data_IF_417505597405
#
_entry.id   IF_417505597405
#
_cell.length_a   1.000
_cell.length_b   1.000
_cell.length_c   1.000
_cell.angle_alpha   90.00
_cell.angle_beta   90.00
_cell.angle_gamma   90.00
#
_symmetry.space_group_name_H-M   'P 1'
#
loop_
_entity.id
_entity.type
_entity.pdbx_description
1 polymer ?
#
# COMPACT_ATOMS: atom_id res chain seq x y z
N UNK A 1 -43.77 54.36 -67.07
CA UNK A 1 -43.45 52.89 -67.39
C UNK A 1 -43.02 52.14 -66.02
N UNK A 2 -43.58 51.81 -64.84
CA UNK A 2 -42.93 50.80 -63.59
C UNK A 2 -41.90 49.89 -64.34
N UNK A 3 -40.83 50.12 -63.48
CA UNK A 3 -39.44 49.53 -63.36
C UNK A 3 -40.12 48.00 -63.16
N UNK A 4 -40.65 47.47 -63.63
CA UNK A 4 -41.32 45.45 -63.20
C UNK A 4 -39.55 45.25 -62.75
N UNK A 5 -39.32 44.67 -61.58
CA UNK A 5 -37.92 44.48 -61.09
C UNK A 5 -37.87 43.33 -61.89
N UNK A 6 -36.99 43.11 -62.50
CA UNK A 6 -36.23 41.96 -63.72
C UNK A 6 -35.11 41.18 -63.44
N UNK A 7 -34.48 41.95 -62.31
CA UNK A 7 -33.53 41.02 -62.39
C UNK A 7 -33.59 41.33 -60.59
N UNK A 8 -33.69 40.32 -59.86
CA UNK A 8 -33.28 39.22 -58.84
C UNK A 8 -32.38 38.95 -58.34
N UNK A 9 -31.30 38.48 -58.64
CA UNK A 9 -30.36 37.24 -58.70
C UNK A 9 -29.10 37.81 -57.65
N UNK A 10 -29.36 39.05 -57.63
CA UNK A 10 -27.93 39.70 -56.79
C UNK A 10 -28.33 40.92 -56.12
N UNK A 11 -28.63 40.53 -54.76
CA UNK A 11 -28.86 41.81 -53.44
C UNK A 11 -28.19 42.59 -52.68
N UNK A 12 -27.10 42.04 -53.14
CA UNK A 12 -25.81 42.81 -52.58
C UNK A 12 -24.51 42.52 -53.21
N UNK A 13 -23.57 43.87 -53.10
CA UNK A 13 -22.06 43.77 -53.55
C UNK A 13 -21.30 44.18 -52.85
N UNK A 14 -19.94 42.95 -52.81
CA UNK A 14 -18.56 43.71 -52.18
C UNK A 14 -17.50 44.09 -52.83
N UNK A 15 -17.63 45.10 -52.43
CA UNK A 15 -15.96 45.69 -53.00
C UNK A 15 -15.06 45.75 -51.44
N UNK A 16 -13.49 46.01 -52.08
CA UNK A 16 -12.65 46.04 -50.91
C UNK A 16 -11.77 47.44 -51.18
N UNK A 17 -12.00 48.11 -50.21
CA UNK A 17 -10.93 49.35 -49.44
C UNK A 17 -9.73 49.60 -50.20
N UNK A 18 -9.55 50.80 -51.00
CA UNK A 18 -7.74 51.02 -51.49
C UNK A 18 -7.33 52.44 -50.11
N UNK A 19 -8.35 52.79 -49.79
CA UNK A 19 -7.67 54.06 -49.10
C UNK A 19 -8.44 55.51 -49.62
N UNK A 20 -8.27 55.20 -51.03
CA UNK A 20 -8.61 56.36 -51.99
C UNK A 20 -10.30 56.77 -52.52
N UNK A 21 -10.33 55.56 -52.68
CA UNK A 21 -12.08 55.44 -53.51
C UNK A 21 -13.12 55.71 -52.41
N UNK A 22 -13.61 56.51 -52.43
CA UNK A 22 -15.19 57.25 -51.96
C UNK A 22 -16.42 56.62 -52.34
N UNK A 23 -16.13 56.42 -53.58
CA UNK A 23 -17.82 55.92 -54.56
C UNK A 23 -17.66 54.69 -54.62
N UNK A 24 -18.71 53.89 -54.25
CA UNK A 24 -19.13 52.47 -54.64
C UNK A 24 -20.44 52.27 -55.04
N UNK A 25 -20.47 51.83 -56.69
CA UNK A 25 -22.06 51.70 -57.27
C UNK A 25 -22.54 50.29 -56.81
N UNK A 26 -23.79 50.14 -57.08
CA UNK A 26 -24.38 49.21 -56.84
C UNK A 26 -25.51 49.40 -57.97
N UNK A 27 -26.07 48.10 -58.40
CA UNK A 27 -26.38 47.56 -59.78
C UNK A 27 -28.19 46.97 -59.26
N UNK A 28 -28.47 46.73 -58.01
CA UNK A 28 -29.48 45.78 -57.61
C UNK A 28 -30.82 47.03 -57.19
N UNK A 29 -32.00 46.66 -57.22
CA UNK A 29 -33.22 47.60 -57.62
C UNK A 29 -33.65 47.87 -55.89
N UNK A 30 -33.36 49.32 -55.48
CA UNK A 30 -34.26 49.60 -54.12
C UNK A 30 -35.53 50.24 -54.05
N UNK A 31 -36.12 50.58 -53.08
CA UNK A 31 -37.74 51.33 -53.41
C UNK A 31 -36.90 53.26 -52.79
N UNK A 32 -36.24 53.09 -51.87
CA UNK A 32 -35.55 54.27 -51.25
C UNK A 32 -33.76 54.17 -50.70
N UNK A 33 -33.18 55.26 -50.30
CA UNK A 33 -32.09 55.11 -49.95
C UNK A 33 -31.58 54.67 -48.80
N UNK A 34 -32.95 54.82 -47.93
CA UNK A 34 -32.53 53.59 -46.40
C UNK A 34 -33.00 51.93 -47.23
N UNK A 35 -33.19 51.79 -48.24
CA UNK A 35 -33.41 50.05 -48.33
C UNK A 35 -31.88 49.69 -48.44
N UNK A 36 -30.87 50.34 -48.38
CA UNK A 36 -29.30 50.33 -48.46
C UNK A 36 -29.09 50.26 -47.08
N UNK A 37 -28.39 48.79 -46.99
CA UNK A 37 -27.49 48.49 -45.65
C UNK A 37 -26.07 48.33 -45.90
N UNK A 38 -25.31 49.34 -45.21
CA UNK A 38 -23.77 48.81 -45.45
C UNK A 38 -22.91 48.07 -44.40
N UNK A 39 -22.53 47.07 -44.71
CA UNK A 39 -21.35 46.92 -43.47
C UNK A 39 -19.75 47.04 -44.26
N UNK A 40 -18.80 47.55 -43.29
CA UNK A 40 -17.50 47.33 -43.04
C UNK A 40 -17.09 46.43 -42.35
N UNK A 41 -16.05 45.15 -42.78
CA UNK A 41 -15.47 44.16 -41.85
C UNK A 41 -16.68 43.07 -41.39
N UNK A 42 -17.87 43.54 -41.86
CA UNK A 42 -19.04 42.52 -41.28
C UNK A 42 -19.84 43.65 -39.82
N UNK A 43 -19.41 44.75 -40.03
CA UNK A 43 -20.28 45.46 -39.28
C UNK A 43 -20.52 46.49 -39.71
N UNK A 44 -21.82 46.83 -39.03
CA UNK A 44 -23.00 47.83 -40.58
C UNK A 44 -22.99 49.06 -39.30
N UNK A 45 -23.11 49.59 -40.44
CA UNK A 45 -22.52 51.32 -40.50
C UNK A 45 -23.73 52.38 -40.71
N UNK A 46 -24.01 52.85 -40.14
CA UNK A 46 -25.88 53.89 -40.28
C UNK A 46 -25.01 54.95 -40.58
N UNK A 47 -23.64 55.52 -40.49
CA UNK A 47 -23.25 56.99 -40.88
C UNK A 47 -22.14 57.09 -41.82
N UNK A 48 -21.80 58.53 -42.00
CA UNK A 48 -20.58 58.59 -42.75
C UNK A 48 -20.72 58.52 -44.44
N UNK A 49 -21.72 58.03 -44.34
CA UNK A 49 -21.62 57.92 -46.15
C UNK A 49 -23.00 58.51 -46.41
N UNK A 50 -23.64 59.18 -47.99
CA UNK A 50 -24.43 59.37 -48.65
C UNK A 50 -24.80 58.08 -49.54
N UNK A 51 -26.21 57.64 -50.07
CA UNK A 51 -26.58 56.96 -50.73
C UNK A 51 -27.48 57.82 -51.67
N UNK A 52 -27.06 57.81 -53.59
CA UNK A 52 -27.40 58.35 -54.32
C UNK A 52 -28.13 57.64 -55.02
N UNK A 53 -29.87 57.67 -55.36
CA UNK A 53 -30.21 56.35 -56.53
C UNK A 53 -30.25 56.89 -58.17
N UNK A 54 -30.16 55.86 -58.89
CA UNK A 54 -30.11 56.59 -60.45
C UNK A 54 -31.46 56.65 -60.55
N UNK A 55 -31.65 58.00 -61.28
CA UNK A 55 -33.16 58.40 -61.96
C UNK A 55 -33.68 57.52 -62.82
N UNK A 56 -34.97 57.60 -62.26
CA UNK A 56 -35.95 56.89 -62.84
C UNK A 56 -36.27 56.42 -64.26
N UNK A 57 -35.83 55.03 -64.78
CA UNK A 57 -36.02 55.00 -66.45
C UNK A 57 -34.19 55.10 -66.95
N UNK A 58 -33.10 55.36 -66.06
CA UNK A 58 -31.72 54.75 -66.93
C UNK A 58 -31.23 53.44 -66.21
N UNK A 59 -32.08 52.75 -65.31
CA UNK A 59 -31.31 51.33 -65.30
C UNK A 59 -31.57 50.83 -63.03
N UNK A 60 -31.30 50.10 -62.99
CA UNK A 60 -31.25 49.91 -61.59
C UNK A 60 -29.99 50.32 -60.65
N UNK A 61 -29.89 50.51 -59.31
CA UNK A 61 -29.11 50.70 -58.46
C UNK A 61 -29.13 52.11 -58.01
N UNK A 62 -27.75 52.19 -57.49
CA UNK A 62 -27.15 53.65 -56.94
C UNK A 62 -25.71 53.85 -56.60
N UNK A 63 -25.33 54.51 -56.54
CA UNK A 63 -23.95 54.96 -55.66
C UNK A 63 -24.09 55.44 -54.35
N UNK A 64 -22.99 54.41 -53.50
CA UNK A 64 -22.75 55.00 -51.92
C UNK A 64 -21.86 55.36 -51.80
N UNK A 65 -21.82 56.82 -51.41
CA UNK A 65 -20.58 57.48 -51.23
C UNK A 65 -20.29 57.62 -49.85
N UNK A 66 -18.95 57.63 -49.32
CA UNK A 66 -18.58 57.31 -47.84
C UNK A 66 -17.67 59.01 -47.80
N UNK A 67 -17.99 59.52 -46.97
CA UNK A 67 -17.43 61.18 -46.48
C UNK A 67 -15.74 60.91 -45.86
N UNK A 68 -15.65 59.20 -45.70
CA UNK A 68 -14.20 59.13 -45.82
C UNK A 68 -13.63 57.47 -46.61
N UNK A 69 -13.01 57.77 -47.19
CA UNK A 69 -12.69 56.52 -48.29
C UNK A 69 -12.45 55.22 -46.82
N UNK A 70 -13.06 54.13 -47.36
CA UNK A 70 -12.68 52.66 -46.45
C UNK A 70 -10.63 52.64 -46.99
N UNK A 71 -10.28 52.35 -45.52
CA UNK A 71 -9.00 51.95 -45.57
C UNK A 71 -8.53 50.84 -46.39
N UNK A 72 -7.51 50.78 -46.93
CA UNK A 72 -6.79 49.54 -47.85
C UNK A 72 -7.21 48.15 -46.95
N UNK A 73 -8.04 47.49 -47.78
CA UNK A 73 -8.45 45.78 -47.59
C UNK A 73 -9.51 45.87 -46.55
N UNK A 74 -9.82 46.96 -46.26
CA UNK A 74 -11.82 47.09 -45.76
C UNK A 74 -12.33 46.51 -46.80
N UNK A 75 -13.20 45.40 -46.33
CA UNK A 75 -14.36 44.93 -46.72
C UNK A 75 -15.86 45.93 -46.50
N UNK A 76 -16.35 45.87 -47.99
CA UNK A 76 -17.34 46.84 -48.07
C UNK A 76 -18.41 45.96 -48.30
N UNK A 77 -19.36 46.07 -47.90
CA UNK A 77 -20.18 45.19 -47.97
C UNK A 77 -21.85 46.05 -48.32
N UNK A 78 -22.57 46.28 -49.41
CA UNK A 78 -23.90 46.83 -49.73
C UNK A 78 -24.43 45.92 -49.80
N UNK A 79 -25.48 46.12 -49.70
CA UNK A 79 -26.62 44.96 -49.10
C UNK A 79 -28.22 45.94 -49.72
N UNK A 80 -29.24 45.15 -49.99
CA UNK A 80 -30.24 45.62 -49.80
C UNK A 80 -30.97 45.15 -48.43
N UNK A 81 -31.60 46.09 -48.02
CA UNK A 81 -32.26 45.53 -46.30
C UNK A 81 -33.56 46.88 -46.28
N UNK A 82 -34.50 45.83 -46.62
CA UNK A 82 -35.76 46.25 -46.93
C UNK A 82 -36.54 46.28 -45.49
N UNK A 83 -37.28 47.13 -45.13
CA UNK A 83 -37.74 47.40 -43.74
C UNK A 83 -39.80 47.10 -44.30
N UNK A 84 -40.18 46.11 -43.85
CA UNK A 84 -41.92 46.28 -43.78
C UNK A 84 -42.72 47.45 -43.77
N UNK A 85 -43.28 47.98 -45.07
CA UNK A 85 -43.59 48.94 -44.79
C UNK A 85 -44.95 49.26 -46.00
N UNK A 86 -45.75 50.06 -45.53
CA UNK A 86 -46.43 50.54 -46.89
C UNK A 86 -45.97 51.63 -47.97
N UNK A 87 -46.31 51.47 -49.48
CA UNK A 87 -45.20 52.61 -50.39
C UNK A 87 -46.89 53.48 -50.78
N UNK A 88 -48.15 52.55 -51.00
CA UNK A 88 -49.08 53.23 -51.32
C UNK A 88 -50.24 53.79 -50.33
N UNK A 89 -51.03 54.88 -50.36
CA UNK A 89 -52.04 55.26 -49.75
C UNK A 89 -53.18 55.41 -50.69
N UNK A 90 -54.02 54.05 -50.93
CA UNK A 90 -55.09 54.31 -52.03
C UNK A 90 -56.17 54.72 -51.26
N UNK A 91 -56.69 56.11 -51.88
CA UNK A 91 -58.20 56.85 -51.48
C UNK A 91 -59.47 56.03 -52.26
N UNK A 92 -60.27 55.92 -51.83
CA UNK A 92 -61.29 55.17 -51.60
C UNK A 92 -62.38 55.88 -53.04
N UNK A 93 -62.06 56.65 -53.43
CA UNK A 93 -62.42 57.33 -54.39
C UNK A 93 -61.96 57.19 -55.36
N UNK A 94 -60.87 56.90 -55.46
CA UNK A 94 -60.12 56.42 -57.11
C UNK A 94 -59.63 55.32 -57.09
N UNK A 95 -59.67 55.01 -58.58
CA UNK A 95 -59.12 53.83 -59.00
C UNK A 95 -57.48 53.80 -59.18
N UNK A 96 -56.92 53.06 -58.39
CA UNK A 96 -54.92 53.08 -58.24
C UNK A 96 -54.52 52.93 -59.40
N UNK A 97 -53.71 53.62 -59.74
CA UNK A 97 -53.05 53.08 -60.84
C UNK A 97 -52.43 51.96 -60.66
N UNK A 98 -52.40 51.20 -62.51
CA UNK A 98 -51.54 49.88 -62.12
C UNK A 98 -50.75 49.78 -62.07
N UNK A 99 -49.61 51.01 -62.56
CA UNK A 99 -48.38 51.06 -61.75
C UNK A 99 -48.07 50.86 -60.56
N UNK A 100 -49.19 51.59 -59.58
CA UNK A 100 -48.61 51.75 -58.37
C UNK A 100 -48.89 50.39 -57.33
N UNK A 101 -49.76 49.75 -58.14
CA UNK A 101 -50.42 48.43 -57.78
C UNK A 101 -48.84 47.34 -57.53
N UNK A 102 -48.31 47.60 -58.89
CA UNK A 102 -47.43 46.75 -59.49
C UNK A 102 -45.91 46.87 -58.65
N UNK A 103 -45.94 48.05 -58.47
CA UNK A 103 -45.26 48.46 -57.27
C UNK A 103 -45.00 48.11 -55.88
N UNK A 104 -46.18 48.26 -55.19
CA UNK A 104 -46.61 48.00 -54.10
C UNK A 104 -46.34 45.83 -53.80
N UNK A 105 -46.71 45.41 -54.76
CA UNK A 105 -46.75 44.06 -55.13
C UNK A 105 -45.56 43.86 -54.75
N UNK A 106 -44.65 44.04 -56.13
CA UNK A 106 -43.16 44.12 -56.08
C UNK A 106 -42.40 44.25 -55.11
N UNK A 107 -42.64 45.21 -54.25
CA UNK A 107 -41.98 45.54 -52.87
C UNK A 107 -42.48 44.29 -52.11
N UNK A 108 -43.53 43.98 -51.33
CA UNK A 108 -44.01 42.69 -50.68
C UNK A 108 -43.90 41.52 -51.34
N UNK A 109 -43.48 40.97 -52.17
CA UNK A 109 -42.75 39.78 -52.75
C UNK A 109 -41.28 40.27 -52.66
N UNK A 110 -40.65 41.15 -52.54
CA UNK A 110 -39.03 40.65 -52.45
C UNK A 110 -38.91 40.99 -50.92
N UNK A 111 -39.73 42.03 -50.35
CA UNK A 111 -39.88 42.15 -48.45
C UNK A 111 -39.18 40.43 -48.32
N UNK A 112 -40.68 40.03 -48.85
CA UNK A 112 -40.62 37.87 -48.28
C UNK A 112 -39.80 37.56 -48.62
N UNK A 113 -39.25 37.93 -50.13
CA UNK A 113 -37.73 37.21 -49.98
C UNK A 113 -36.78 37.02 -49.02
N UNK A 114 -36.71 38.54 -48.78
CA UNK A 114 -35.90 38.70 -48.03
C UNK A 114 -35.44 38.34 -46.69
N UNK A 115 -36.93 38.31 -46.05
CA UNK A 115 -37.68 37.34 -44.79
C UNK A 115 -37.02 35.82 -45.18
N UNK A 116 -37.68 35.88 -45.70
CA UNK A 116 -37.36 34.25 -46.35
C UNK A 116 -35.36 33.40 -46.06
N UNK A 117 -34.97 34.73 -46.87
CA UNK A 117 -32.99 34.01 -46.98
C UNK A 117 -32.66 34.80 -45.66
N UNK A 118 -33.48 35.55 -44.71
CA UNK A 118 -32.75 35.75 -43.21
C UNK A 118 -32.87 34.34 -42.17
N UNK A 119 -34.28 34.11 -42.27
CA UNK A 119 -34.92 32.85 -42.19
C UNK A 119 -33.68 31.68 -42.40
N UNK A 120 -33.41 31.40 -43.80
CA UNK A 120 -33.09 30.16 -44.41
C UNK A 120 -31.84 29.74 -43.47
N UNK A 121 -30.56 31.14 -42.37
CA UNK A 121 -29.54 30.74 -41.73
C UNK A 121 -30.02 30.70 -40.17
N UNK A 122 -31.77 30.74 -40.08
CA UNK A 122 -31.81 30.50 -38.85
C UNK A 122 -31.79 28.76 -38.29
N UNK A 123 -31.53 28.72 -36.58
CA UNK A 123 -32.10 27.40 -36.53
C UNK A 123 -33.88 26.99 -36.91
N UNK A 124 -33.81 25.51 -36.92
CA UNK A 124 -34.95 25.21 -37.48
C UNK A 124 -35.48 23.82 -36.50
N UNK A 125 -36.29 23.62 -36.05
CA UNK A 125 -36.98 22.32 -35.78
C UNK A 125 -37.38 21.43 -36.54
N UNK A 126 -37.17 20.16 -36.23
CA UNK A 126 -37.57 19.34 -37.01
C UNK A 126 -39.61 19.36 -37.21
N UNK A 127 -40.13 19.06 -38.16
CA UNK A 127 -41.75 19.27 -38.00
C UNK A 127 -42.38 17.98 -36.97
N UNK A 128 -41.54 17.00 -36.51
CA UNK A 128 -42.16 16.14 -35.99
C UNK A 128 -42.31 16.89 -34.21
N UNK A 129 -41.38 18.56 -34.03
CA UNK A 129 -41.33 18.62 -32.72
C UNK A 129 -41.87 20.17 -32.33
N UNK A 130 -42.31 20.84 -33.41
CA UNK A 130 -42.05 22.25 -33.53
C UNK A 130 -43.59 22.38 -32.52
N UNK A 131 -44.31 22.00 -32.17
CA UNK A 131 -45.55 21.65 -31.70
C UNK A 131 -45.03 21.30 -29.93
N UNK A 132 -43.63 20.63 -29.50
CA UNK A 132 -43.43 20.13 -28.02
C UNK A 132 -41.98 21.06 -27.67
N UNK A 133 -41.19 21.66 -28.92
CA UNK A 133 -40.02 22.33 -28.23
C UNK A 133 -39.78 23.45 -28.67
N UNK A 134 -39.07 24.25 -28.33
CA UNK A 134 -38.59 25.48 -28.83
C UNK A 134 -37.12 25.86 -29.03
N UNK A 135 -36.79 26.59 -30.16
CA UNK A 135 -35.62 26.97 -30.95
C UNK A 135 -35.26 28.45 -29.88
N UNK A 136 -35.73 28.82 -29.24
CA UNK A 136 -35.26 30.12 -28.43
C UNK A 136 -33.91 29.67 -27.56
N UNK A 137 -33.22 30.85 -27.62
CA UNK A 137 -31.96 30.60 -27.40
C UNK A 137 -31.56 31.20 -25.60
N UNK A 138 -30.89 30.23 -25.17
CA UNK A 138 -31.18 31.03 -23.99
C UNK A 138 -30.46 32.44 -23.52
N UNK A 139 -30.11 32.47 -22.87
CA UNK A 139 -29.05 34.02 -21.97
C UNK A 139 -28.09 33.53 -22.25
N UNK A 140 -26.99 34.81 -22.98
CA UNK A 140 -26.23 34.55 -23.40
C UNK A 140 -25.25 34.57 -22.46
N UNK A 141 -24.13 33.57 -22.10
CA UNK A 141 -23.26 33.27 -21.26
C UNK A 141 -21.76 32.68 -22.33
N UNK A 142 -20.69 33.67 -21.72
CA UNK A 142 -19.55 33.54 -22.50
C UNK A 142 -18.85 32.45 -22.40
N UNK A 143 -18.32 31.74 -23.43
CA UNK A 143 -17.57 30.34 -23.24
C UNK A 143 -18.56 29.00 -23.19
N UNK A 144 -19.85 28.94 -23.33
CA UNK A 144 -20.53 27.98 -23.04
C UNK A 144 -20.94 27.68 -24.28
N UNK A 145 -21.19 26.10 -24.66
CA UNK A 145 -21.70 25.63 -25.48
C UNK A 145 -23.45 25.54 -25.55
N UNK A 146 -23.99 25.36 -26.86
CA UNK A 146 -25.47 25.09 -26.70
C UNK A 146 -25.59 23.86 -26.56
N UNK A 147 -26.68 23.32 -25.94
CA UNK A 147 -27.16 21.56 -25.95
C UNK A 147 -28.55 22.17 -25.84
N UNK A 148 -29.01 20.60 -25.80
CA UNK A 148 -30.58 20.53 -25.52
C UNK A 148 -30.38 20.53 -24.06
N UNK A 149 -31.93 20.79 -23.39
CA UNK A 149 -31.61 21.06 -22.42
C UNK A 149 -32.60 19.43 -21.64
N UNK A 150 -32.27 18.88 -20.62
CA UNK A 150 -33.09 17.35 -20.22
C UNK A 150 -34.10 16.81 -20.39
N UNK A 151 -34.71 17.97 -20.57
CA UNK A 151 -36.60 17.23 -20.99
C UNK A 151 -36.73 17.34 -22.48
N UNK A 152 -35.47 18.00 -22.59
CA UNK A 152 -36.00 17.72 -24.27
C UNK A 152 -36.92 18.85 -25.34
N UNK A 153 -37.28 19.47 -24.70
CA UNK A 153 -38.24 20.69 -25.25
C UNK A 153 -37.72 22.22 -25.42
N UNK A 154 -36.23 22.08 -25.40
CA UNK A 154 -35.56 23.31 -25.59
C UNK A 154 -34.04 23.52 -25.64
N UNK A 155 -33.58 24.53 -25.71
CA UNK A 155 -31.83 24.58 -25.63
C UNK A 155 -31.27 25.25 -24.53
N UNK A 156 -30.19 24.94 -24.04
CA UNK A 156 -29.71 25.57 -22.81
C UNK A 156 -27.89 25.66 -22.86
N UNK A 157 -27.21 26.38 -22.16
CA UNK A 157 -26.39 26.55 -22.05
C UNK A 157 -25.48 25.34 -21.46
N UNK A 158 -24.88 24.64 -22.18
CA UNK A 158 -24.31 23.35 -21.83
C UNK A 158 -22.67 23.89 -21.06
N UNK A 159 -21.70 22.86 -21.05
CA UNK A 159 -20.58 22.78 -20.07
C UNK A 159 -19.60 23.74 -20.97
N UNK A 160 -18.58 24.76 -20.32
CA UNK A 160 -17.15 25.20 -20.61
C UNK A 160 -16.65 24.89 -21.38
N UNK A 161 -15.60 25.11 -21.85
CA UNK A 161 -13.90 24.84 -22.78
C UNK A 161 -13.50 23.73 -21.34
N UNK A 162 -13.31 24.23 -20.50
CA UNK A 162 -12.58 23.83 -19.01
C UNK A 162 -13.38 22.61 -18.77
N UNK A 163 -14.40 22.87 -18.80
CA UNK A 163 -15.47 21.33 -18.59
C UNK A 163 -15.30 20.30 -19.57
N UNK A 164 -15.22 20.52 -20.53
CA UNK A 164 -14.92 19.84 -21.53
C UNK A 164 -13.51 19.18 -21.29
N UNK A 165 -12.08 20.15 -21.28
CA UNK A 165 -11.17 19.53 -21.11
C UNK A 165 -11.04 18.80 -20.34
N UNK A 166 -11.54 18.96 -19.01
CA UNK A 166 -11.65 17.91 -17.59
C UNK A 166 -12.12 16.56 -17.69
N UNK A 167 -12.62 16.38 -18.91
CA UNK A 167 -13.23 15.48 -19.20
C UNK A 167 -12.35 14.05 -19.43
N UNK A 168 -11.58 14.46 -20.36
CA UNK A 168 -10.41 13.77 -20.94
C UNK A 168 -9.32 13.55 -19.58
N UNK A 169 -9.55 14.58 -18.65
CA UNK A 169 -8.57 14.38 -17.75
C UNK A 169 -8.99 13.67 -16.45
N UNK A 170 -10.30 13.56 -16.21
CA UNK A 170 -11.39 12.92 -15.50
C UNK A 170 -11.60 10.84 -16.19
N UNK A 171 -11.47 10.69 -17.45
CA UNK A 171 -11.20 9.70 -17.72
C UNK A 171 -9.86 8.80 -17.53
N UNK A 172 -9.09 9.43 -18.00
CA UNK A 172 -7.30 9.05 -17.63
C UNK A 172 -7.44 8.78 -16.26
N UNK A 173 -7.85 9.34 -15.02
CA UNK A 173 -7.69 9.50 -13.36
C UNK A 173 -8.70 8.65 -13.21
N UNK A 174 -9.73 8.34 -13.84
CA UNK A 174 -10.39 7.02 -13.48
C UNK A 174 -9.96 5.55 -13.49
N UNK A 175 -9.48 5.73 -15.23
CA UNK A 175 -8.21 4.52 -15.64
C UNK A 175 -7.36 4.04 -14.82
N UNK A 176 -6.68 5.04 -14.35
CA UNK A 176 -5.60 5.24 -13.31
C UNK A 176 -5.98 5.14 -11.72
N UNK A 177 -7.22 5.34 -11.65
CA UNK A 177 -7.59 4.94 -10.06
C UNK A 177 -7.96 3.64 -10.60
N UNK A 178 -8.64 2.96 -11.39
CA UNK A 178 -8.63 1.34 -11.39
C UNK A 178 -7.76 0.64 -11.70
N UNK A 179 -6.98 1.06 -12.17
CA UNK A 179 -5.29 0.38 -12.38
C UNK A 179 -4.62 0.33 -11.01
N UNK A 180 -5.06 1.23 -9.96
CA UNK A 180 -4.48 1.11 -8.91
C UNK A 180 -5.18 0.55 -7.75
N UNK A 181 -6.13 0.22 -8.11
CA UNK A 181 -7.39 -0.69 -7.80
C UNK A 181 -7.24 -1.88 -7.97
N UNK A 182 -7.13 -2.53 -9.36
CA UNK A 182 -6.37 -3.77 -9.26
C UNK A 182 -5.10 -4.32 -9.08
N UNK A 183 -4.28 -3.11 -8.71
CA UNK A 183 -2.66 -3.40 -8.25
C UNK A 183 -2.97 -3.50 -7.28
N UNK A 184 -3.61 -2.72 -6.47
CA UNK A 184 -4.20 -2.82 -4.79
C UNK A 184 -4.42 -4.34 -4.46
N UNK A 185 -5.67 -4.84 -4.92
CA UNK A 185 -6.47 -6.39 -5.45
C UNK A 185 -5.27 -7.45 -5.70
N UNK A 186 -4.56 -6.93 -6.67
CA UNK A 186 -2.99 -8.12 -6.73
C UNK A 186 -2.65 -8.48 -6.01
N UNK A 187 -2.00 -6.80 -5.25
CA UNK A 187 -0.98 -6.89 -4.11
C UNK A 187 -1.91 -7.71 -3.10
N UNK A 188 -3.00 -7.68 -2.43
CA UNK A 188 -4.16 -8.15 -1.87
C UNK A 188 -4.02 -9.84 -1.69
N UNK A 189 -4.43 -9.93 -2.83
CA UNK A 189 -4.21 -11.70 -3.24
C UNK A 189 -2.80 -12.22 -2.84
N UNK A 190 -1.79 -11.22 -3.06
CA UNK A 190 -0.40 -11.75 -3.09
C UNK A 190 0.28 -11.44 -1.35
N UNK A 191 -0.45 -10.87 -0.64
CA UNK A 191 -0.41 -10.85 0.29
C UNK A 191 -1.07 -11.56 1.58
N UNK A 192 -2.15 -12.16 0.66
CA UNK A 192 -3.31 -13.33 1.50
C UNK A 192 -2.42 -14.41 1.00
N UNK A 193 -2.05 -14.74 -0.28
CA UNK A 193 -1.27 -15.91 -0.74
C UNK A 193 0.32 -15.89 0.48
N UNK A 194 0.63 -14.62 0.42
CA UNK A 194 1.93 -14.61 1.46
C UNK A 194 1.79 -15.17 2.74
N UNK A 195 0.69 -14.50 3.25
CA UNK A 195 0.63 -14.63 4.92
C UNK A 195 -0.55 -16.16 5.18
N UNK A 196 -0.56 -16.92 4.05
CA UNK A 196 -1.05 -18.55 3.93
C UNK A 196 0.50 -19.09 3.70
N UNK A 197 1.07 -18.68 3.08
CA UNK A 197 2.70 -19.13 3.11
C UNK A 197 3.27 -18.77 4.52
N UNK A 198 3.12 -17.62 5.09
CA UNK A 198 3.79 -17.38 6.33
C UNK A 198 3.19 -18.03 7.60
N UNK A 199 2.11 -18.57 7.54
CA UNK A 199 1.52 -19.46 8.83
C UNK A 199 1.46 -20.76 8.12
N UNK A 200 2.36 -20.60 6.93
CA UNK A 200 3.14 -22.35 6.33
C UNK A 200 4.09 -22.28 6.61
N UNK A 201 5.18 -21.33 7.78
CA UNK A 201 6.87 -21.63 7.67
C UNK A 201 7.41 -20.31 6.34
N UNK A 202 7.96 -19.49 6.89
CA UNK A 202 9.00 -18.92 6.77
C UNK A 202 9.22 -17.84 5.58
N UNK A 203 9.67 -16.65 5.95
CA UNK A 203 11.18 -16.31 5.24
C UNK A 203 11.06 -14.70 4.44
N UNK A 204 11.04 -13.60 5.53
CA UNK A 204 11.43 -12.36 4.91
C UNK A 204 12.85 -12.25 4.26
N UNK A 205 13.02 -11.96 2.75
CA UNK A 205 14.41 -12.37 2.17
C UNK A 205 15.07 -10.89 2.99
N UNK A 206 16.25 -10.87 3.28
CA UNK A 206 17.72 -10.21 3.19
C UNK A 206 18.93 -10.60 2.83
N UNK A 207 19.42 -10.53 1.09
CA UNK A 207 20.41 -10.43 0.74
C UNK A 207 21.33 -11.61 -0.20
N UNK A 208 21.02 -11.97 -1.34
CA UNK A 208 21.78 -13.12 -1.93
C UNK A 208 23.03 -12.68 -2.54
N UNK A 209 23.81 -13.07 -1.63
CA UNK A 209 25.68 -12.75 -2.46
C UNK A 209 26.12 -13.88 -1.84
N UNK A 210 26.29 -14.51 -0.84
CA UNK A 210 26.87 -15.90 -0.32
C UNK A 210 26.48 -16.95 -0.75
N UNK A 211 25.62 -17.56 -1.35
CA UNK A 211 25.04 -19.03 -1.35
C UNK A 211 24.74 -20.07 -0.38
N UNK A 212 24.83 -19.30 0.67
CA UNK A 212 25.34 -19.77 1.83
C UNK A 212 24.09 -19.57 3.14
N UNK A 213 23.44 -19.06 2.74
CA UNK A 213 21.66 -18.52 3.59
C UNK A 213 21.14 -19.42 4.03
N UNK A 214 20.75 -20.55 3.33
CA UNK A 214 19.99 -22.21 3.17
C UNK A 214 20.76 -22.96 4.39
N UNK A 215 21.63 -23.20 4.65
CA UNK A 215 22.35 -23.82 5.27
C UNK A 215 22.67 -23.90 7.12
N UNK A 216 21.89 -22.74 7.67
CA UNK A 216 21.75 -21.93 8.91
C UNK A 216 20.78 -22.43 9.66
N UNK A 217 19.21 -21.87 8.80
CA UNK A 217 18.19 -22.05 9.58
C UNK A 217 17.86 -23.69 9.55
N UNK A 218 18.89 -24.52 9.26
CA UNK A 218 18.79 -26.27 9.61
C UNK A 218 19.39 -25.77 11.34
N UNK A 219 18.79 -25.58 12.12
CA UNK A 219 19.28 -26.45 13.62
C UNK A 219 19.79 -27.35 13.72
N UNK A 220 19.59 -28.47 12.37
CA UNK A 220 20.94 -29.51 12.67
C UNK A 220 22.23 -29.32 12.43
N UNK A 221 22.32 -27.74 12.26
CA UNK A 221 23.78 -27.80 11.94
C UNK A 221 24.47 -26.91 13.26
N UNK A 222 24.01 -26.23 13.60
CA UNK A 222 24.43 -25.09 14.83
C UNK A 222 25.47 -25.79 15.66
N UNK A 223 26.93 -25.11 15.92
CA UNK A 223 27.81 -25.74 16.56
C UNK A 223 26.60 -25.07 17.93
N UNK A 224 27.08 -25.57 19.33
CA UNK A 224 26.88 -25.77 20.92
C UNK A 224 28.10 -25.67 21.89
N UNK A 225 27.73 -24.25 22.61
CA UNK A 225 29.13 -23.90 23.31
C UNK A 225 28.94 -23.96 24.45
N UNK A 226 28.91 -24.65 25.42
CA UNK A 226 28.18 -24.51 26.67
C UNK A 226 29.84 -23.53 27.53
N UNK A 227 29.53 -22.31 27.50
CA UNK A 227 30.46 -21.69 28.55
C UNK A 227 30.37 -21.33 29.90
N UNK A 228 30.84 -22.20 31.10
CA UNK A 228 30.55 -22.09 32.06
C UNK A 228 30.98 -20.81 32.88
N UNK A 229 32.08 -20.06 32.05
CA UNK A 229 32.80 -19.16 33.10
C UNK A 229 32.91 -17.96 32.35
N UNK A 230 33.52 -16.59 32.24
CA UNK A 230 33.58 -15.56 31.27
C UNK A 230 34.53 -16.19 30.67
N UNK A 231 33.88 -15.45 28.82
CA UNK A 231 34.53 -16.12 27.54
C UNK A 231 34.72 -14.67 26.44
N UNK A 232 35.36 -15.02 25.78
CA UNK A 232 35.62 -14.18 24.54
C UNK A 232 34.95 -15.25 23.37
N UNK A 233 34.69 -13.99 22.30
CA UNK A 233 33.87 -15.03 21.14
C UNK A 233 34.66 -14.94 20.11
N UNK A 234 34.87 -15.71 19.44
CA UNK A 234 35.83 -15.92 17.96
C UNK A 234 34.62 -15.40 16.58
N UNK A 235 35.09 -14.49 15.71
CA UNK A 235 34.19 -14.62 14.33
C UNK A 235 33.78 -15.66 13.98
N UNK A 236 34.87 -16.51 14.12
CA UNK A 236 34.68 -18.02 13.01
C UNK A 236 33.31 -18.99 13.80
N UNK A 237 33.17 -18.57 15.25
CA UNK A 237 32.24 -19.03 15.79
C UNK A 237 30.50 -18.87 15.77
N UNK A 238 30.90 -17.56 14.54
CA UNK A 238 29.50 -17.24 13.93
C UNK A 238 28.30 -18.17 14.09
N UNK A 239 26.86 -17.96 14.31
CA UNK A 239 25.89 -19.19 14.13
C UNK A 239 25.66 -20.31 15.90
N UNK A 240 26.75 -19.91 16.41
CA UNK A 240 26.76 -21.11 17.26
C UNK A 240 25.34 -20.50 18.37
N UNK A 241 24.99 -21.29 19.01
CA UNK A 241 24.49 -21.44 19.89
C UNK A 241 25.18 -21.85 21.51
N UNK A 242 25.08 -20.36 22.33
CA UNK A 242 26.06 -20.63 23.38
C UNK A 242 25.31 -20.15 24.67
N UNK A 243 25.19 -21.69 25.30
CA UNK A 243 25.24 -21.41 26.85
C UNK A 243 25.77 -20.73 28.14
N UNK A 244 25.18 -19.67 28.41
CA UNK A 244 26.19 -18.96 29.50
C UNK A 244 25.09 -19.54 31.16
N UNK A 245 26.89 -19.96 31.95
CA UNK A 245 25.85 -20.33 33.55
C UNK A 245 26.65 -19.78 34.86
N UNK A 246 26.49 -19.66 35.73
CA UNK A 246 27.83 -19.30 37.10
C UNK A 246 28.16 -17.52 37.14
N UNK A 247 27.09 -17.11 36.43
CA UNK A 247 27.39 -15.49 36.80
C UNK A 247 28.57 -14.82 35.35
N UNK A 248 28.65 -16.23 34.21
CA UNK A 248 29.58 -15.82 33.18
C UNK A 248 29.15 -14.54 32.63
N UNK A 249 30.25 -13.95 32.18
CA UNK A 249 30.35 -12.79 31.07
C UNK A 249 30.89 -12.71 30.00
N UNK A 250 30.32 -12.81 28.68
CA UNK A 250 30.92 -13.19 27.09
C UNK A 250 30.88 -10.94 26.59
N UNK A 251 32.31 -11.62 26.32
CA UNK A 251 32.40 -10.36 25.49
C UNK A 251 32.65 -10.63 24.03
N UNK A 252 31.72 -10.04 23.13
CA UNK A 252 31.63 -9.74 21.75
C UNK A 252 33.00 -9.13 20.77
N UNK A 253 33.84 -9.51 19.97
CA UNK A 253 34.71 -9.01 19.26
C UNK A 253 33.95 -8.09 18.80
N UNK A 254 35.07 -6.72 18.55
CA UNK A 254 34.80 -5.53 18.06
C UNK A 254 33.94 -5.51 17.09
N UNK A 255 33.36 -4.36 17.14
CA UNK A 255 32.15 -4.15 15.84
C UNK A 255 32.90 -3.61 14.53
N UNK A 256 32.66 -4.45 13.36
CA UNK A 256 33.57 -3.58 12.38
C UNK A 256 32.78 -4.31 11.03
N UNK A 257 33.71 -3.25 10.22
CA UNK A 257 32.48 -3.74 8.71
C UNK A 257 32.83 -4.82 8.26
N UNK A 258 33.65 -5.79 7.96
CA UNK A 258 34.54 -6.97 7.83
C UNK A 258 33.71 -8.31 8.87
N UNK A 259 32.75 -7.72 9.89
CA UNK A 259 31.84 -8.57 10.34
C UNK A 259 30.55 -8.06 10.23
N UNK A 260 30.35 -7.86 9.35
CA UNK A 260 28.62 -7.75 9.07
C UNK A 260 28.44 -9.20 8.69
N UNK A 261 26.96 -9.41 9.42
CA UNK A 261 26.55 -10.47 9.64
C UNK A 261 27.01 -11.38 10.09
N UNK A 262 28.06 -11.31 11.08
CA UNK A 262 28.18 -12.28 12.21
C UNK A 262 27.19 -12.35 13.57
N UNK A 263 26.93 -13.29 13.79
CA UNK A 263 25.92 -13.43 14.52
C UNK A 263 25.87 -14.45 15.64
N UNK A 264 25.39 -14.76 16.54
CA UNK A 264 25.36 -15.75 18.20
C UNK A 264 24.27 -15.49 18.60
N UNK A 265 23.64 -17.03 18.94
CA UNK A 265 22.94 -16.59 19.76
C UNK A 265 23.29 -17.24 21.19
N UNK A 266 23.09 -16.24 22.36
CA UNK A 266 23.11 -16.36 24.25
C UNK A 266 22.06 -16.74 24.42
N UNK A 267 22.37 -17.99 24.97
CA UNK A 267 20.98 -17.91 26.37
C UNK A 267 21.29 -18.21 27.98
N UNK A 268 20.82 -17.61 28.93
CA UNK A 268 20.89 -18.29 30.02
C UNK A 268 20.70 -19.21 30.97
N UNK A 269 21.78 -20.44 31.00
CA UNK A 269 21.43 -21.39 31.88
C UNK A 269 21.06 -22.03 32.85
N UNK A 270 21.56 -21.19 33.48
CA UNK A 270 21.56 -21.38 34.92
C UNK A 270 20.33 -20.86 36.17
N UNK A 271 20.07 -19.46 35.58
CA UNK A 271 19.26 -18.58 35.93
C UNK A 271 19.92 -17.55 36.69
N UNK A 272 21.29 -17.54 37.04
CA UNK A 272 22.08 -16.65 37.76
C UNK A 272 22.50 -15.36 36.56
N UNK A 273 22.30 -14.35 37.06
CA UNK A 273 22.48 -13.32 35.98
C UNK A 273 23.72 -13.02 35.22
N UNK A 274 23.64 -13.09 33.78
CA UNK A 274 24.72 -13.19 32.99
C UNK A 274 24.81 -12.10 32.34
N UNK A 275 25.94 -11.37 31.62
CA UNK A 275 25.98 -10.42 31.13
C UNK A 275 26.91 -10.28 29.90
N UNK A 276 26.34 -9.53 28.42
CA UNK A 276 27.23 -9.83 28.04
C UNK A 276 27.57 -8.46 27.07
N UNK A 277 28.75 -8.80 27.15
CA UNK A 277 29.82 -6.82 26.99
C UNK A 277 30.23 -7.12 25.70
N UNK A 278 30.49 -5.92 24.94
CA UNK A 278 30.76 -5.55 23.29
C UNK A 278 32.26 -5.58 23.59
N UNK A 279 33.52 -5.34 22.93
CA UNK A 279 34.49 -4.89 22.98
C UNK A 279 34.50 -3.21 23.18
N UNK A 280 35.80 -3.26 24.08
CA UNK A 280 35.93 -1.78 24.42
C UNK A 280 35.39 -0.36 23.81
N UNK A 281 34.33 0.16 23.96
CA UNK A 281 34.01 1.43 22.60
C UNK A 281 32.66 0.85 21.81
N UNK A 282 32.48 -0.22 22.01
CA UNK A 282 31.17 -0.32 21.35
C UNK A 282 30.02 -0.70 22.23
N UNK A 283 29.09 -0.39 21.42
CA UNK A 283 27.78 -0.54 22.39
C UNK A 283 26.63 -1.74 21.71
N UNK A 284 25.73 -2.03 22.19
CA UNK A 284 25.10 -2.79 21.97
C UNK A 284 23.71 -2.50 21.69
N UNK A 285 23.09 -2.33 20.76
CA UNK A 285 21.80 -1.55 20.20
C UNK A 285 20.82 -2.64 20.59
N UNK A 286 19.44 -2.54 21.67
CA UNK A 286 18.32 -3.54 21.03
C UNK A 286 17.46 -3.03 20.35
N UNK A 287 17.15 -4.18 19.86
CA UNK A 287 16.31 -3.93 18.42
C UNK A 287 14.57 -3.52 18.75
N UNK A 288 14.41 -3.72 20.16
CA UNK A 288 12.89 -3.58 20.82
C UNK A 288 13.37 -1.77 21.41
N UNK A 289 13.93 -1.19 20.89
CA UNK A 289 13.65 0.17 21.37
C UNK A 289 14.83 0.79 22.79
N UNK A 290 15.29 -0.58 23.35
CA UNK A 290 15.75 -0.33 24.51
C UNK A 290 16.26 0.43 24.56
N UNK A 291 17.55 0.88 25.71
CA UNK A 291 18.71 1.62 25.93
C UNK A 291 20.00 0.75 25.20
N UNK A 292 20.40 1.68 24.38
CA UNK A 292 22.42 0.87 24.10
C UNK A 292 23.02 1.13 25.02
N UNK A 293 24.29 -0.02 25.20
CA UNK A 293 24.89 0.40 26.24
C UNK A 293 26.16 -0.74 25.69
N UNK A 294 27.12 -0.68 26.51
CA UNK A 294 27.89 -1.76 26.36
C UNK A 294 27.77 -3.04 27.19
N UNK A 295 26.92 -3.04 27.96
CA UNK A 295 26.54 -4.33 28.69
C UNK A 295 25.07 -4.68 27.97
N UNK A 296 24.64 -6.27 28.06
CA UNK A 296 23.43 -6.37 27.84
C UNK A 296 23.22 -7.70 28.53
N UNK A 297 22.00 -7.00 29.57
CA UNK A 297 21.63 -8.38 30.80
C UNK A 297 21.05 -9.36 30.03
N UNK A 298 21.11 -10.80 30.59
CA UNK A 298 20.46 -11.45 31.03
C UNK A 298 19.79 -12.32 32.15
N UNK A 299 19.07 -11.51 32.73
CA UNK A 299 18.96 -11.83 33.87
C UNK A 299 17.74 -13.16 34.70
N UNK A 300 17.35 -13.81 33.76
CA UNK A 300 16.55 -15.10 34.30
C UNK A 300 17.34 -15.99 33.39
N UNK A 301 16.68 -17.31 34.03
CA UNK A 301 16.89 -18.75 33.36
C UNK A 301 16.20 -18.15 32.07
N UNK A 302 16.26 -19.16 30.66
CA UNK A 302 16.05 -18.95 29.46
C UNK A 302 16.52 -17.89 28.60
N UNK A 303 16.29 -16.80 29.20
CA UNK A 303 16.60 -15.37 28.78
C UNK A 303 17.13 -15.44 27.54
N UNK A 304 17.33 -15.45 26.12
CA UNK A 304 17.61 -15.25 25.15
C UNK A 304 17.81 -14.03 24.09
N UNK A 305 19.22 -14.03 23.20
CA UNK A 305 19.14 -12.83 22.29
C UNK A 305 20.36 -13.07 21.37
N UNK A 306 19.66 -13.80 20.15
CA UNK A 306 20.43 -12.63 19.31
C UNK A 306 21.22 -12.06 18.58
N UNK A 307 22.53 -11.94 18.95
CA UNK A 307 23.32 -10.54 18.42
C UNK A 307 23.86 -10.91 17.11
N UNK A 308 23.65 -9.63 16.35
CA UNK A 308 24.33 -9.63 15.01
C UNK A 308 24.89 -8.16 14.84
N UNK A 309 25.82 -8.75 14.50
CA UNK A 309 26.82 -7.60 13.88
C UNK A 309 26.22 -7.02 12.75
N UNK A 310 25.75 -5.25 12.59
CA UNK A 310 26.29 -4.94 11.34
C UNK A 310 27.19 -4.14 10.77
N UNK A 311 27.73 -4.71 9.76
CA UNK A 311 28.93 -4.20 9.21
C UNK A 311 28.66 -2.71 8.32
N UNK A 312 27.42 -1.45 8.99
CA UNK A 312 27.57 -0.43 8.00
C UNK A 312 27.87 0.81 8.76
N UNK A 313 28.44 1.90 8.71
CA UNK A 313 28.43 3.26 9.63
C UNK A 313 29.63 2.53 11.08
N UNK A 314 30.54 1.94 10.78
CA UNK A 314 31.46 1.84 12.02
C UNK A 314 31.64 0.54 12.73
N UNK A 315 30.56 -0.22 12.33
CA UNK A 315 30.04 -2.17 13.11
C UNK A 315 29.22 -1.81 14.44
N UNK A 316 28.26 -1.84 14.69
CA UNK A 316 27.63 -2.15 15.52
C UNK A 316 26.91 -3.45 16.02
N UNK A 317 27.26 -3.83 17.21
CA UNK A 317 25.84 -4.92 17.53
C UNK A 317 24.55 -4.86 18.09
N UNK A 318 23.78 -5.52 17.17
CA UNK A 318 22.13 -5.68 17.65
C UNK A 318 21.79 -6.86 18.93
N UNK A 319 21.58 -6.23 19.88
CA UNK A 319 20.99 -7.62 20.99
C UNK A 319 19.05 -7.75 20.11
N UNK A 320 18.79 -8.47 19.67
CA UNK A 320 17.75 -9.33 19.08
C UNK A 320 16.87 -9.93 20.33
N UNK A 321 16.17 -10.12 21.08
CA UNK A 321 15.76 -10.74 22.22
C UNK A 321 14.75 -11.51 21.82
N UNK A 322 15.35 -12.88 21.81
CA UNK A 322 14.45 -14.17 21.08
C UNK A 322 13.42 -14.78 22.24
N UNK A 323 12.29 -14.32 22.05
CA UNK A 323 10.59 -14.90 22.86
C UNK A 323 10.70 -15.83 22.42
N UNK A 324 10.85 -16.66 23.64
CA UNK A 324 10.21 -18.25 23.56
C UNK A 324 9.04 -18.72 23.37
N UNK A 325 8.63 -18.90 22.09
CA UNK A 325 7.36 -20.02 21.44
C UNK A 325 7.29 -20.82 21.97
N UNK A 326 8.51 -21.83 21.82
CA UNK A 326 8.25 -23.16 22.75
C UNK A 326 7.74 -23.66 23.97
N UNK A 327 7.67 -24.92 24.15
CA UNK A 327 7.43 -25.75 25.52
C UNK A 327 8.39 -25.12 26.47
N UNK A 328 7.71 -24.82 27.45
CA UNK A 328 8.23 -24.27 28.81
C UNK A 328 7.41 -25.60 29.67
N UNK A 329 8.22 -26.31 30.34
CA UNK A 329 7.60 -27.10 31.61
C UNK A 329 8.84 -27.71 32.59
N UNK A 330 7.66 -27.46 33.93
CA UNK A 330 8.28 -27.43 35.27
C UNK A 330 7.46 -28.37 35.84
N UNK A 331 8.57 -29.40 36.28
CA UNK A 331 7.71 -30.55 36.91
C UNK A 331 8.74 -30.80 38.40
N UNK A 332 7.92 -30.71 39.93
CA UNK A 332 8.55 -31.08 40.62
C UNK A 332 8.25 -32.68 41.06
N UNK A 333 8.90 -33.64 42.23
CA UNK A 333 8.76 -34.55 42.68
C UNK A 333 9.13 -34.07 44.33
N UNK A 334 7.42 -34.04 44.85
CA UNK A 334 7.29 -33.71 46.27
C UNK A 334 7.61 -34.40 47.30
N UNK A 335 6.71 -35.50 47.26
CA UNK A 335 6.71 -37.00 47.98
C UNK A 335 7.97 -38.00 47.69
N UNK A 336 8.38 -38.61 48.60
CA UNK A 336 9.17 -39.22 48.61
C UNK A 336 9.60 -40.43 48.07
N UNK A 337 10.43 -40.87 47.09
CA UNK A 337 10.24 -41.94 46.30
C UNK A 337 11.37 -43.40 46.58
N UNK A 338 10.85 -44.11 46.65
CA UNK A 338 11.75 -45.24 47.02
C UNK A 338 12.45 -45.85 45.87
N UNK A 339 14.22 -45.73 45.75
CA UNK A 339 15.05 -46.16 44.38
C UNK A 339 15.10 -47.67 45.27
N UNK A 340 15.02 -48.79 44.44
CA UNK A 340 15.46 -49.90 45.10
C UNK A 340 16.91 -50.21 44.27
N UNK A 341 17.40 -51.15 45.33
CA UNK A 341 19.04 -51.68 45.35
C UNK A 341 19.59 -52.11 44.28
N UNK A 342 20.68 -51.34 43.59
CA UNK A 342 21.63 -51.78 43.08
C UNK A 342 20.93 -51.11 41.29
N UNK A 343 19.38 -50.79 41.43
CA UNK A 343 18.83 -50.62 40.24
C UNK A 343 18.83 -48.53 39.88
N UNK A 344 18.50 -48.79 37.92
CA UNK A 344 18.60 -47.51 37.86
C UNK A 344 17.04 -47.16 37.29
N UNK A 345 16.40 -46.57 38.19
CA UNK A 345 14.91 -45.68 38.28
C UNK A 345 14.40 -44.52 37.16
N UNK A 346 12.97 -45.02 37.39
CA UNK A 346 12.89 -43.23 36.62
C UNK A 346 12.18 -42.70 37.72
N UNK A 347 12.80 -41.45 37.47
CA UNK A 347 12.28 -40.48 38.64
C UNK A 347 10.64 -39.83 38.09
N UNK A 348 9.56 -40.14 39.00
CA UNK A 348 8.23 -40.37 39.07
C UNK A 348 8.20 -38.44 39.25
N UNK A 349 7.39 -37.61 38.67
CA UNK A 349 7.24 -36.77 38.50
C UNK A 349 5.78 -36.07 39.35
N UNK A 350 5.42 -35.74 40.72
CA UNK A 350 4.32 -35.83 41.10
C UNK A 350 3.79 -34.72 40.87
N UNK A 351 4.05 -33.55 40.52
CA UNK A 351 3.45 -32.09 40.86
C UNK A 351 3.80 -31.53 39.48
N UNK A 352 3.36 -31.15 38.61
CA UNK A 352 2.96 -30.61 37.22
C UNK A 352 2.98 -28.81 37.67
N UNK A 353 3.38 -28.42 37.67
CA UNK A 353 3.90 -26.74 37.70
C UNK A 353 3.75 -26.10 36.74
N UNK A 354 3.96 -26.62 35.77
CA UNK A 354 4.03 -25.70 34.36
C UNK A 354 4.35 -26.47 33.33
N UNK A 355 2.83 -26.96 32.50
CA UNK A 355 3.36 -27.59 31.45
C UNK A 355 2.38 -26.61 29.95
N UNK A 356 3.15 -25.73 29.07
CA UNK A 356 2.31 -24.67 28.17
C UNK A 356 1.82 -25.58 27.53
N UNK A 357 2.48 -26.83 27.01
CA UNK A 357 2.03 -27.61 25.65
C UNK A 357 1.42 -29.16 26.01
N UNK A 358 1.43 -29.57 27.40
CA UNK A 358 1.09 -30.71 27.39
C UNK A 358 1.66 -32.13 27.30
N UNK A 359 3.34 -31.94 27.30
CA UNK A 359 4.25 -32.51 26.94
C UNK A 359 4.25 -33.64 27.97
N UNK A 360 4.45 -33.37 29.42
CA UNK A 360 3.84 -34.47 30.23
C UNK A 360 3.27 -35.49 30.29
N UNK A 361 3.76 -36.89 30.28
CA UNK A 361 3.19 -37.94 30.18
C UNK A 361 3.27 -38.47 31.57
N UNK A 362 2.44 -39.10 32.04
CA UNK A 362 3.03 -39.71 33.56
C UNK A 362 2.64 -41.26 33.24
N UNK A 363 2.58 -42.01 32.30
CA UNK A 363 2.46 -43.12 31.96
C UNK A 363 3.60 -43.79 31.82
N UNK A 364 4.93 -42.47 31.32
CA UNK A 364 5.90 -42.55 30.88
C UNK A 364 7.36 -42.14 31.87
N UNK A 365 6.36 -41.48 32.89
CA UNK A 365 7.22 -40.47 33.69
C UNK A 365 7.72 -39.59 33.04
N UNK A 366 7.91 -38.77 32.10
CA UNK A 366 8.90 -38.31 31.14
C UNK A 366 8.29 -37.43 30.32
N UNK A 367 8.75 -36.75 29.31
CA UNK A 367 8.06 -35.79 28.06
C UNK A 367 8.09 -36.63 27.19
N UNK A 368 7.11 -36.50 26.50
CA UNK A 368 6.46 -37.72 24.78
C UNK A 368 6.20 -35.99 23.93
N UNK A 369 6.41 -36.28 22.42
CA UNK A 369 5.49 -35.53 21.76
C UNK A 369 6.48 -34.12 21.09
N UNK A 370 7.82 -34.07 21.72
CA UNK A 370 8.31 -32.73 21.81
C UNK A 370 8.72 -32.92 20.17
N UNK A 371 8.62 -31.35 19.50
CA UNK A 371 8.63 -31.25 18.70
C UNK A 371 10.53 -30.62 18.41
N UNK A 372 10.59 -31.24 17.19
CA UNK A 372 12.59 -30.98 16.84
C UNK A 372 13.05 -29.59 17.18
N UNK A 373 13.84 -29.43 17.48
CA UNK A 373 14.44 -28.44 18.30
C UNK A 373 15.70 -28.32 19.50
N UNK A 374 16.05 -27.25 20.08
CA UNK A 374 16.79 -27.13 20.41
C UNK A 374 16.47 -26.88 21.98
N UNK A 375 16.39 -27.76 23.25
CA UNK A 375 15.99 -27.47 24.60
C UNK A 375 17.32 -27.25 25.60
N UNK A 376 16.63 -26.49 26.16
CA UNK A 376 17.22 -26.36 27.56
C UNK A 376 16.92 -27.11 28.67
N UNK A 377 17.58 -27.83 29.32
CA UNK A 377 16.73 -28.49 30.48
C UNK A 377 18.02 -28.34 31.66
N UNK A 378 17.08 -28.54 32.96
CA UNK A 378 18.08 -28.34 33.84
C UNK A 378 17.14 -29.26 35.62
N UNK A 379 17.91 -30.33 35.87
CA UNK A 379 17.00 -31.43 37.02
C UNK A 379 18.29 -31.16 37.99
N UNK A 380 17.27 -31.12 39.11
CA UNK A 380 17.91 -31.28 40.32
C UNK A 380 17.12 -32.73 41.35
N UNK A 381 17.73 -33.80 41.94
CA UNK A 381 17.44 -34.54 42.92
C UNK A 381 17.59 -34.53 44.15
N UNK A 382 17.04 -34.46 45.42
CA UNK A 382 17.50 -34.37 46.44
C UNK A 382 17.51 -35.87 47.19
N UNK A 383 18.46 -35.85 47.73
CA UNK A 383 18.60 -37.39 48.33
C UNK A 383 18.85 -36.85 50.04
N UNK A 384 18.01 -37.69 51.03
CA UNK A 384 18.22 -37.35 52.19
C UNK A 384 19.89 -37.89 52.51
N UNK A 385 20.75 -37.25 53.54
CA UNK A 385 21.51 -37.34 53.65
C UNK A 385 22.01 -39.17 54.91
N UNK A 386 22.58 -39.81 54.52
CA UNK A 386 22.93 -40.89 55.40
C UNK A 386 24.49 -41.31 56.24
N UNK A 387 24.24 -42.57 57.04
CA UNK A 387 25.40 -42.90 57.15
C UNK A 387 26.37 -43.23 56.91
N UNK A 388 26.18 -44.08 55.29
CA UNK A 388 27.04 -44.49 54.21
C UNK A 388 26.72 -42.86 52.83
N UNK A 389 27.73 -43.60 52.40
CA UNK A 389 28.42 -42.48 50.81
C UNK A 389 28.09 -43.28 49.91
N UNK A 390 27.13 -43.04 49.14
CA UNK A 390 26.49 -43.36 47.69
C UNK A 390 26.69 -43.20 46.62
N UNK A 391 27.09 -43.89 45.40
CA UNK A 391 27.35 -43.15 44.06
C UNK A 391 26.07 -43.42 43.54
N UNK A 392 26.20 -42.71 43.34
CA UNK A 392 24.52 -41.64 42.28
C UNK A 392 24.49 -41.33 40.77
N UNK A 393 24.01 -41.70 40.09
CA UNK A 393 24.31 -41.20 38.65
C UNK A 393 22.49 -40.65 38.08
N UNK A 394 22.76 -39.47 37.53
CA UNK A 394 21.51 -39.15 37.11
C UNK A 394 21.78 -39.09 35.69
N UNK A 395 20.84 -39.45 34.85
CA UNK A 395 21.19 -40.15 33.17
C UNK A 395 19.83 -39.20 32.70
N UNK A 396 19.79 -38.39 31.73
CA UNK A 396 18.90 -37.81 30.82
C UNK A 396 18.61 -38.47 29.58
N UNK A 397 17.88 -39.43 29.37
CA UNK A 397 17.40 -40.49 28.64
C UNK A 397 16.60 -39.58 27.25
N UNK A 398 17.07 -39.91 25.91
CA UNK A 398 15.86 -39.78 24.87
C UNK A 398 15.37 -40.78 24.70
N UNK A 399 13.90 -40.98 24.20
CA UNK A 399 13.26 -42.26 23.92
C UNK A 399 12.53 -42.45 23.28
N UNK A 400 11.81 -43.34 21.91
CA UNK A 400 10.77 -43.12 21.62
C UNK A 400 9.50 -43.73 21.33
N UNK A 401 9.60 -44.74 22.67
CA UNK A 401 8.48 -45.92 23.61
C UNK A 401 9.23 -47.04 23.88
N UNK A 402 10.30 -47.68 22.77
CA UNK A 402 10.70 -48.83 22.58
C UNK A 402 12.12 -48.40 23.03
N UNK A 403 13.06 -47.89 22.00
CA UNK A 403 14.64 -47.31 22.52
C UNK A 403 15.09 -46.48 22.90
N UNK A 404 15.83 -46.71 23.63
CA UNK A 404 16.39 -45.40 25.12
C UNK A 404 17.57 -45.49 24.49
N UNK A 405 18.52 -44.17 24.71
CA UNK A 405 20.06 -43.47 24.73
C UNK A 405 19.97 -42.43 25.51
N UNK A 406 21.34 -42.40 26.64
CA UNK A 406 21.49 -41.62 27.57
C UNK A 406 22.02 -40.14 26.85
N UNK A 407 21.96 -38.64 26.87
CA UNK A 407 22.46 -37.80 26.40
C UNK A 407 23.20 -36.92 27.44
N UNK A 408 22.57 -36.84 28.06
CA UNK A 408 23.52 -36.03 29.42
C UNK A 408 23.39 -36.97 30.75
N UNK A 409 24.55 -36.85 31.40
CA UNK A 409 24.83 -37.46 32.54
C UNK A 409 25.42 -36.59 33.55
N UNK A 410 25.33 -37.15 35.02
CA UNK A 410 25.80 -36.39 35.95
C UNK A 410 26.22 -37.93 36.99
N UNK A 411 27.24 -37.54 37.78
CA UNK A 411 27.25 -38.33 38.60
C UNK A 411 28.33 -37.74 39.99
N UNK A 412 27.74 -37.76 41.06
CA UNK A 412 28.17 -37.99 42.64
C UNK A 412 27.90 -38.56 43.57
N UNK A 413 28.65 -38.66 45.06
CA UNK A 413 29.13 -39.73 46.20
C UNK A 413 28.30 -38.49 46.57
N UNK A 414 27.05 -39.32 47.31
CA UNK A 414 26.53 -38.62 48.57
C UNK A 414 26.91 -38.72 49.29
N UNK A 415 26.53 -37.69 49.90
CA UNK A 415 27.44 -37.08 51.32
C UNK A 415 26.93 -37.84 52.77
N UNK A 416 27.92 -37.76 53.93
CA UNK A 416 27.24 -38.33 54.82
C UNK A 416 26.78 -37.79 56.01
N UNK A 417 26.14 -37.78 57.27
CA UNK A 417 26.00 -37.25 58.22
C UNK A 417 24.36 -37.99 58.44
N UNK A 418 23.51 -36.79 59.32
CA UNK A 418 22.16 -37.08 59.79
C UNK A 418 21.41 -35.55 59.56
N UNK A 419 20.46 -35.70 58.94
CA UNK A 419 19.61 -34.40 59.20
C UNK A 419 19.47 -33.40 58.33
N UNK A 420 20.39 -33.84 56.69
CA UNK A 420 20.57 -32.75 56.00
C UNK A 420 20.23 -33.28 54.40
N UNK A 421 20.15 -32.72 53.62
CA UNK A 421 19.67 -33.79 51.85
C UNK A 421 20.87 -32.89 51.13
N UNK A 422 21.06 -34.02 50.34
CA UNK A 422 22.34 -33.81 49.23
C UNK A 422 21.73 -33.17 47.86
N UNK A 423 22.26 -32.77 46.78
CA UNK A 423 21.24 -32.36 45.58
C UNK A 423 22.64 -32.68 44.68
N UNK A 424 21.55 -33.46 43.64
CA UNK A 424 22.50 -33.74 42.57
C UNK A 424 21.89 -33.23 41.30
N UNK A 425 22.65 -32.41 40.40
CA UNK A 425 22.35 -31.70 39.56
C UNK A 425 22.66 -32.19 38.26
N UNK A 426 21.61 -32.17 36.78
CA UNK A 426 21.89 -32.30 36.03
C UNK A 426 21.73 -31.07 34.87
N UNK A 427 22.30 -30.23 34.65
CA UNK A 427 21.75 -29.50 33.17
C UNK A 427 22.44 -29.37 32.18
N UNK A 428 22.03 -29.14 31.05
CA UNK A 428 22.52 -28.76 29.71
C UNK A 428 21.78 -28.17 28.56
N UNK A 429 21.93 -28.87 27.54
CA UNK A 429 21.10 -28.91 25.99
C UNK A 429 20.94 -29.74 25.53
N UNK A 430 19.98 -30.23 25.27
CA UNK A 430 19.11 -31.19 24.63
C UNK A 430 18.61 -30.86 22.94
N UNK A 431 18.97 -31.75 21.81
CA UNK A 431 18.69 -31.77 20.68
C UNK A 431 17.34 -32.79 20.58
N UNK A 432 16.29 -32.43 19.73
CA UNK A 432 15.29 -33.49 19.35
C UNK A 432 15.28 -33.13 17.82
N UNK A 433 15.62 -34.48 17.09
CA UNK A 433 15.69 -34.52 16.00
C UNK A 433 14.69 -34.61 15.17
N UNK A 434 14.43 -34.21 13.85
CA UNK A 434 12.74 -34.77 13.08
C UNK A 434 13.30 -36.24 12.94
N UNK A 435 11.94 -36.71 13.23
CA UNK A 435 11.67 -38.31 13.28
C UNK A 435 12.77 -39.20 13.73
N UNK A 436 12.81 -38.55 14.94
CA UNK A 436 14.10 -39.29 15.77
C UNK A 436 13.47 -39.40 17.13
N UNK A 437 13.72 -40.17 18.23
CA UNK A 437 13.35 -40.12 19.52
C UNK A 437 13.12 -38.59 20.22
N UNK A 438 11.55 -38.40 20.34
CA UNK A 438 10.84 -37.47 20.80
C UNK A 438 10.58 -36.96 22.01
N UNK A 439 11.22 -38.36 22.88
CA UNK A 439 10.76 -38.06 24.37
C UNK A 439 11.89 -38.16 25.20
N UNK A 440 11.71 -37.25 26.59
CA UNK A 440 13.11 -36.97 27.36
C UNK A 440 12.17 -37.65 28.95
N UNK A 441 13.26 -38.56 29.71
CA UNK A 441 12.97 -38.77 30.87
C UNK A 441 14.53 -39.13 31.78
N UNK A 442 13.92 -38.68 33.16
CA UNK A 442 15.29 -38.85 34.31
C UNK A 442 15.10 -40.31 34.25
N UNK A 443 16.33 -40.91 34.27
CA UNK A 443 16.89 -42.20 35.11
C UNK A 443 17.83 -41.95 36.41
N UNK A 444 17.60 -42.30 37.45
CA UNK A 444 18.70 -42.33 38.33
C UNK A 444 19.12 -43.77 38.89
N UNK A 445 20.42 -43.96 39.03
CA UNK A 445 20.76 -45.01 39.78
C UNK A 445 21.57 -45.05 40.70
N UNK A 446 21.87 -45.89 42.12
CA UNK A 446 22.55 -45.60 42.37
C UNK A 446 23.21 -47.27 42.82
N UNK A 447 24.54 -46.89 43.63
CA UNK A 447 25.77 -48.15 44.13
C UNK A 447 25.72 -49.28 45.06
N UNK A 448 24.23 -48.87 45.57
CA UNK A 448 24.23 -49.18 47.26
C UNK A 448 22.86 -51.05 46.85
N UNK A 449 23.20 -51.74 48.02
CA UNK A 449 22.01 -52.96 47.71
C UNK A 449 21.16 -52.56 48.97
N UNK A 450 20.77 -51.89 49.18
CA UNK A 450 19.25 -51.52 50.38
C UNK A 450 18.43 -50.42 49.04
N UNK A 451 17.37 -50.35 49.70
CA UNK A 451 16.60 -49.55 49.07
C UNK A 451 17.40 -48.08 49.41
N UNK A 452 17.57 -47.08 48.74
CA UNK A 452 17.49 -45.39 48.98
C UNK A 452 16.44 -44.72 48.61
N UNK A 453 15.86 -43.59 48.75
CA UNK A 453 14.87 -42.84 48.96
C UNK A 453 15.53 -41.18 48.23
N UNK A 454 14.69 -41.05 47.38
CA UNK A 454 14.29 -39.33 47.16
C UNK A 454 13.74 -38.33 48.25
N UNK A 455 14.36 -37.51 49.00
CA UNK A 455 13.90 -37.19 49.44
C UNK A 455 12.34 -36.22 49.54
N UNK A 456 11.55 -35.81 50.72
CA UNK A 456 9.94 -35.26 49.91
C UNK A 456 10.82 -33.93 50.01
N UNK A 457 10.26 -33.01 49.47
CA UNK A 457 10.45 -31.86 49.39
C UNK A 457 9.80 -30.64 48.18
N UNK A 458 9.33 -29.73 48.72
CA UNK A 458 8.24 -29.10 47.76
C UNK A 458 9.15 -27.96 46.72
N UNK A 459 10.06 -28.40 46.46
CA UNK A 459 11.39 -27.53 45.79
C UNK A 459 13.02 -28.24 45.38
N UNK A 460 13.49 -29.38 46.75
CA UNK A 460 14.36 -29.76 45.89
C UNK A 460 14.53 -30.97 45.30
N UNK A 461 13.41 -31.28 44.03
CA UNK A 461 13.70 -32.36 43.65
C UNK A 461 12.87 -31.85 42.04
N UNK A 462 13.64 -31.19 40.69
CA UNK A 462 12.79 -30.29 39.92
C UNK A 462 13.49 -30.98 38.54
N UNK A 463 12.69 -30.51 37.58
CA UNK A 463 12.68 -30.64 36.60
C UNK A 463 12.01 -29.33 35.80
N UNK A 464 13.10 -28.50 34.81
CA UNK A 464 12.80 -27.11 34.13
C UNK A 464 13.25 -27.70 32.86
N UNK A 465 12.34 -27.62 31.60
CA UNK A 465 12.80 -27.94 30.12
C UNK A 465 12.46 -26.29 29.65
N UNK A 466 13.09 -25.46 28.47
CA UNK A 466 12.05 -24.52 27.99
C UNK A 466 13.23 -25.22 26.53
N UNK A 467 11.90 -24.84 25.35
CA UNK A 467 12.59 -24.80 24.02
C UNK A 467 13.71 -23.47 24.07
N UNK A 468 14.80 -23.37 23.46
CA UNK A 468 15.64 -22.58 22.97
C UNK A 468 16.13 -22.29 21.67
N UNK A 469 15.44 -22.87 20.81
CA UNK A 469 15.59 -22.86 19.62
C UNK A 469 14.52 -22.70 18.36
N UNK A 470 13.51 -22.05 17.37
CA UNK A 470 12.78 -22.07 16.45
C UNK A 470 13.05 -21.20 16.04
#
# INVERSE_FOLDING_TARGET
>A
MGTVFTNQMAASRQFEGDGARDEFPFDFDVFDSGDVAISLDGETVETGFHVTLGRSGTGAGGIVKFETAPASGVRVDIARALRLRRLSSYDAMSVPRGDAIDRDLDFVTVAIGDIDRALSGALHLDAADRDQASAKLPAIAPGRVLIWNDEGDGLANGPDAGDIANVAGSATLAQAAANRAEAADARSQTALASFGRDHAGAMLDLDFRSGNALSWEDERRQPLIDAPLNRIMDIRETGALVRLSNGARVTLPDASIARNGVRYRLFNGDGTQVDIAAASGDVIAPVHGGAEGGIYPLPIRGDMVDLVCDGITGGRWFACPVRESGPVVKLLRTASQGIPAGGAFLIEWDQVVEDSHGLYDAATHGLTGMAPGFYHIDVGVSFPVTSEAVMTTLSLERFNGTDRNIHLQSNDITATGSGANHSLRLGGVVRIAPGGASGLRIRLRHSDDVTRMIAASDLLSWWHLHRIGG
#
